data_IF_632133744302
#
_entry.id   IF_632133744302
#
_cell.length_a   1.000
_cell.length_b   1.000
_cell.length_c   1.000
_cell.angle_alpha   90.00
_cell.angle_beta   90.00
_cell.angle_gamma   90.00
#
_symmetry.space_group_name_H-M   'P 1'
#
loop_
_entity.id
_entity.type
_entity.pdbx_description
1 polymer ?
#
# COMPACT_ATOMS: atom_id res chain seq x y z
N UNK A 1 20.82 15.76 -6.73
CA UNK A 1 19.62 15.34 -5.57
C UNK A 1 18.97 14.36 -6.63
N UNK A 2 18.91 13.07 -6.32
CA UNK A 2 18.17 12.23 -7.13
C UNK A 2 16.65 12.19 -6.37
N UNK A 3 15.77 11.58 -7.69
CA UNK A 3 14.23 11.54 -7.20
C UNK A 3 14.17 9.94 -6.77
N UNK A 4 15.31 8.79 -6.71
CA UNK A 4 14.68 7.52 -7.35
C UNK A 4 14.13 7.15 -6.28
N UNK A 5 14.45 7.73 -4.98
CA UNK A 5 13.92 6.83 -3.76
C UNK A 5 12.08 7.24 -3.90
N UNK A 6 11.79 8.00 -4.69
CA UNK A 6 10.12 8.37 -4.87
C UNK A 6 9.56 7.51 -5.81
N UNK A 7 10.07 6.67 -6.68
CA UNK A 7 9.42 5.92 -7.66
C UNK A 7 9.43 4.38 -6.91
N UNK A 8 8.57 3.87 -7.70
CA UNK A 8 8.12 2.38 -7.28
C UNK A 8 8.91 1.58 -6.53
N UNK A 9 9.39 1.36 -5.26
CA UNK A 9 10.44 0.36 -5.26
C UNK A 9 10.09 -1.15 -4.45
N UNK A 10 8.87 -0.56 -4.23
CA UNK A 10 8.15 -1.87 -3.53
C UNK A 10 8.33 -2.91 -3.68
N UNK A 11 8.73 -3.94 -3.00
CA UNK A 11 9.20 -5.53 -2.64
C UNK A 11 8.13 -6.24 -2.53
N UNK A 12 7.92 -5.81 -1.18
CA UNK A 12 6.92 -6.85 -0.60
C UNK A 12 5.36 -6.00 -0.27
N UNK A 13 4.41 -5.77 -0.90
CA UNK A 13 3.26 -5.13 -1.07
C UNK A 13 3.05 -5.44 0.29
N UNK A 14 2.02 -4.48 0.97
CA UNK A 14 1.06 -4.62 1.85
C UNK A 14 -0.20 -4.81 1.68
N UNK A 15 -0.61 -6.20 2.26
CA UNK A 15 -1.93 -7.11 1.57
C UNK A 15 -2.83 -7.09 3.09
N UNK A 16 -4.17 -7.12 2.72
CA UNK A 16 -4.86 -8.04 3.74
C UNK A 16 -4.98 -9.69 3.61
N UNK A 17 -4.49 -10.09 5.09
CA UNK A 17 -4.39 -11.76 4.88
C UNK A 17 -5.16 -12.53 4.08
N UNK A 18 -6.59 -12.05 4.15
CA UNK A 18 -7.72 -12.63 3.80
C UNK A 18 -7.55 -12.59 1.75
N UNK A 19 -7.21 -11.44 1.37
CA UNK A 19 -6.93 -10.79 -0.24
C UNK A 19 -5.92 -11.97 -0.54
N UNK A 20 -4.58 -12.19 -0.07
CA UNK A 20 -4.17 -12.90 -0.16
C UNK A 20 -3.96 -14.21 -0.25
N UNK A 21 -4.93 -15.10 0.71
CA UNK A 21 -5.25 -16.19 0.59
C UNK A 21 -6.44 -16.57 -0.72
N UNK A 22 -7.51 -15.58 -0.47
CA UNK A 22 -8.17 -15.60 -1.97
C UNK A 22 -7.75 -15.85 -3.27
N UNK A 23 -6.29 -14.82 -3.49
CA UNK A 23 -5.64 -14.68 -4.67
C UNK A 23 -5.04 -16.16 -4.86
N UNK A 24 -3.86 -16.56 -3.82
CA UNK A 24 -3.05 -17.84 -3.49
C UNK A 24 -4.34 -19.10 -3.92
N UNK A 25 -5.47 -18.98 -3.81
CA UNK A 25 -6.44 -20.18 -3.86
C UNK A 25 -7.40 -20.15 -5.46
N UNK A 26 -7.00 -19.08 -5.99
CA UNK A 26 -7.68 -19.16 -7.14
C UNK A 26 -8.74 -18.34 -7.29
N UNK A 27 -9.46 -17.66 -6.22
CA UNK A 27 -10.51 -16.86 -6.29
C UNK A 27 -10.59 -15.60 -6.90
N UNK A 28 -9.20 -15.27 -7.10
CA UNK A 28 -9.43 -13.80 -8.06
C UNK A 28 -9.21 -14.05 -9.26
N UNK A 29 -9.48 -13.12 -10.22
CA UNK A 29 -9.64 -13.06 -11.67
C UNK A 29 -8.36 -11.75 -11.61
N UNK A 30 -8.18 -11.08 -10.91
CA UNK A 30 -6.82 -10.00 -10.57
C UNK A 30 -5.37 -11.11 -11.43
N UNK A 31 -4.61 -10.06 -12.17
CA UNK A 31 -3.62 -11.26 -12.97
C UNK A 31 -2.32 -10.88 -11.51
N UNK A 32 -2.32 -10.28 -10.14
CA UNK A 32 -1.84 -10.29 -9.63
C UNK A 32 -2.29 -10.14 -7.98
N UNK A 33 -1.74 -10.18 -7.03
CA UNK A 33 -2.17 -9.58 -6.09
C UNK A 33 -2.04 -8.22 -5.44
N UNK A 34 -0.90 -7.71 -6.25
CA UNK A 34 -1.10 -5.52 -6.23
C UNK A 34 -2.62 -5.42 -7.27
N UNK A 35 -3.08 -5.90 -8.02
CA UNK A 35 -4.47 -5.66 -8.49
C UNK A 35 -5.57 -6.27 -7.65
N UNK A 36 -5.50 -7.30 -7.05
CA UNK A 36 -6.45 -7.68 -6.21
C UNK A 36 -6.57 -6.84 -4.92
N UNK A 37 -5.26 -6.32 -4.54
CA UNK A 37 -5.66 -5.49 -2.73
C UNK A 37 -6.76 -4.68 -3.04
N UNK A 38 -7.33 -4.51 -2.17
CA UNK A 38 -8.72 -3.31 -2.03
C UNK A 38 -8.06 -2.24 -0.76
N UNK A 39 -7.13 -1.59 -0.83
CA UNK A 39 -6.60 -0.62 0.22
C UNK A 39 -6.78 0.78 0.26
N UNK A 40 -7.34 0.93 1.91
CA UNK A 40 -7.25 2.24 2.43
C UNK A 40 -6.37 2.35 3.11
N UNK A 41 -5.87 3.86 2.85
CA UNK A 41 -4.63 4.09 3.85
C UNK A 41 -5.47 5.35 4.20
N UNK A 42 -4.90 5.88 5.94
CA UNK A 42 -5.20 6.85 5.89
C UNK A 42 -4.35 7.62 7.08
N UNK A 43 -4.46 9.24 7.08
CA UNK A 43 -3.57 9.50 8.69
C UNK A 43 -4.73 9.33 9.95
N UNK A 44 -4.23 8.97 10.76
CA UNK A 44 -4.96 9.13 12.23
C UNK A 44 -4.20 10.13 13.52
N UNK A 45 -5.21 10.13 14.40
CA UNK A 45 -4.39 11.12 15.64
C UNK A 45 -2.56 10.75 15.98
N UNK A 46 -3.18 9.08 15.66
CA UNK A 46 -1.65 8.87 16.53
C UNK A 46 -0.46 8.12 15.08
N UNK A 47 -1.31 8.44 13.91
CA UNK A 47 -0.14 7.50 13.04
C UNK A 47 -0.86 7.16 11.29
N UNK A 48 -0.45 6.37 10.87
CA UNK A 48 -1.52 5.34 9.65
C UNK A 48 -1.76 5.12 9.85
N UNK A 49 -3.28 4.47 9.19
CA UNK A 49 -3.95 3.06 9.28
C UNK A 49 -3.95 2.84 7.23
N UNK A 50 -3.84 1.62 8.06
CA UNK A 50 -4.28 1.26 5.90
C UNK A 50 -5.52 -0.34 6.40
N UNK A 51 -6.53 -0.07 5.97
CA UNK A 51 -7.50 -1.10 5.98
C UNK A 51 -7.85 -1.91 4.85
N UNK A 52 -8.79 -2.90 4.27
CA UNK A 52 -9.06 -3.61 3.41
C UNK A 52 -10.55 -2.87 3.27
N UNK A 53 -11.19 -2.64 2.18
CA UNK A 53 -12.26 -2.65 1.97
C UNK A 53 -13.14 -3.50 1.40
N UNK A 54 -12.15 -4.35 1.12
CA UNK A 54 -13.06 -5.69 0.79
C UNK A 54 -13.36 -6.47 1.81
N UNK A 55 -12.79 -6.68 3.01
CA UNK A 55 -12.94 -7.48 4.00
C UNK A 55 -13.49 -6.86 5.18
N UNK A 56 -13.07 -5.13 4.82
CA UNK A 56 -13.23 -4.33 6.14
C UNK A 56 -12.64 -4.79 7.56
N UNK A 57 -11.30 -5.31 7.78
CA UNK A 57 -10.38 -5.40 8.37
C UNK A 57 -9.06 -4.46 8.56
N UNK A 58 -8.69 -4.07 9.69
CA UNK A 58 -7.32 -3.18 9.87
C UNK A 58 -6.32 -4.51 8.96
N UNK A 59 -5.74 -3.66 8.43
CA UNK A 59 -4.17 -4.42 7.73
C UNK A 59 -2.85 -4.44 8.33
N UNK A 60 -2.72 -3.03 8.92
CA UNK A 60 -1.41 -2.36 9.36
C UNK A 60 -1.98 -1.07 9.78
N UNK A 61 -1.15 -0.89 11.23
CA UNK A 61 -1.23 0.55 12.20
C UNK A 61 0.18 0.62 12.22
N UNK A 62 0.69 1.85 11.67
CA UNK A 62 1.71 2.62 12.00
C UNK A 62 1.88 3.37 12.50
N UNK A 63 2.39 3.45 14.56
CA UNK A 63 1.99 4.08 15.44
C UNK A 63 3.34 5.17 15.25
N UNK A 64 2.80 6.41 15.51
CA UNK A 64 4.22 7.68 15.47
C UNK A 64 4.68 7.80 16.73
N UNK A 65 3.73 7.10 17.66
CA UNK A 65 4.88 7.39 18.98
C UNK A 65 4.26 9.22 19.88
N UNK A 66 3.33 9.70 19.05
CA UNK A 66 3.45 11.27 19.10
C UNK A 66 4.47 12.13 18.22
N UNK A 67 5.20 11.15 17.55
CA UNK A 67 6.20 11.91 16.70
C UNK A 67 5.80 12.45 15.30
N UNK A 68 6.05 13.45 15.22
CA UNK A 68 5.79 14.27 13.75
C UNK A 68 6.45 13.21 12.74
N UNK A 69 5.87 13.13 12.04
CA UNK A 69 6.60 12.35 10.86
C UNK A 69 6.03 13.22 9.10
N UNK A 70 6.90 13.74 8.90
CA UNK A 70 7.06 14.60 7.46
C UNK A 70 6.92 13.58 6.86
N UNK A 71 5.89 14.02 5.55
CA UNK A 71 5.01 12.96 4.21
C UNK A 71 5.88 13.36 3.18
N UNK A 72 6.35 13.09 2.20
CA UNK A 72 6.12 13.80 0.80
C UNK A 72 4.95 13.20 -0.18
N UNK A 73 4.17 13.99 -0.64
CA UNK A 73 2.95 14.00 -1.15
C UNK A 73 3.29 14.15 -2.67
N UNK A 74 4.35 14.62 -3.14
CA UNK A 74 5.00 14.14 -4.94
C UNK A 74 4.56 13.46 -5.15
N UNK A 75 3.34 13.60 -6.13
CA UNK A 75 3.18 12.64 -6.93
C UNK A 75 3.64 12.41 -8.09
N UNK A 76 4.47 11.45 -8.13
CA UNK A 76 5.72 10.86 -9.87
C UNK A 76 5.07 10.49 -10.32
N UNK A 77 4.22 10.29 -11.95
CA UNK A 77 4.12 9.77 -12.96
C UNK A 77 5.24 8.30 -12.86
N UNK A 78 4.94 7.22 -13.12
CA UNK A 78 5.79 6.49 -13.22
C UNK A 78 6.82 6.49 -14.91
N UNK A 79 8.01 6.12 -14.55
CA UNK A 79 8.85 6.03 -16.09
C UNK A 79 8.29 5.70 -16.59
N UNK A 80 8.01 5.79 -18.23
CA UNK A 80 7.96 4.86 -19.10
C UNK A 80 9.20 4.33 -19.53
N UNK A 81 8.97 2.95 -19.88
CA UNK A 81 10.50 2.44 -20.14
C UNK A 81 11.23 2.91 -21.28
N UNK A 82 10.48 2.98 -22.60
CA UNK A 82 11.13 3.50 -23.57
C UNK A 82 11.66 4.98 -23.05
N UNK A 83 10.75 5.94 -22.61
CA UNK A 83 10.91 7.26 -22.23
C UNK A 83 12.37 7.53 -21.42
#
# INVERSE_FOLDING_TARGET
MTLDHLFRQITHPIVCAKCEAEHLEGRSDAASLREYAALEAGFTQRGLQIWCKRHDVNVCHVDFEGRRLEADFRCLEKKRGAD
#
